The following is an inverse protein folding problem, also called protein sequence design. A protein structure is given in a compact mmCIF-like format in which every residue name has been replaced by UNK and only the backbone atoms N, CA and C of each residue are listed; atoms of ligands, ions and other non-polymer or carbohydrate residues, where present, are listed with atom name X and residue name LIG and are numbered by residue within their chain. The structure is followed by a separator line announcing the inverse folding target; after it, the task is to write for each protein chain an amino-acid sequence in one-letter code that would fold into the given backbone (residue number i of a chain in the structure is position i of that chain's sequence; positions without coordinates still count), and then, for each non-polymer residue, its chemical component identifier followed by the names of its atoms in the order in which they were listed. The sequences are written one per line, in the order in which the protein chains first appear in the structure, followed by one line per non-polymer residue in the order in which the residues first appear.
data_IF_148476182154
#
_entry.id   IF_148476182154
#
_cell.length_a   1.000
_cell.length_b   1.000
_cell.length_c   1.000
_cell.angle_alpha   90.00
_cell.angle_beta   90.00
_cell.angle_gamma   90.00
#
_symmetry.space_group_name_H-M   'P 1'
#
loop_
_entity.id
_entity.type
_entity.pdbx_description
1 polymer ?
#
# COMPACT_ATOMS: atom_id res chain seq x y z
N UNK A 1 15.86 14.87 -7.44
CA UNK A 1 14.66 15.07 -6.31
C UNK A 1 15.71 15.18 -4.99
N UNK A 2 14.92 16.78 -4.39
CA UNK A 2 16.04 16.95 -3.22
C UNK A 2 15.78 15.56 -1.86
N UNK A 3 16.41 15.68 -1.10
CA UNK A 3 16.37 14.99 0.07
C UNK A 3 15.35 14.65 0.89
N UNK A 4 15.09 16.24 1.13
CA UNK A 4 13.92 16.64 2.18
C UNK A 4 12.60 16.57 1.43
N UNK A 5 12.33 16.28 -0.59
CA UNK A 5 11.18 15.86 -0.93
C UNK A 5 11.22 14.27 -0.95
N UNK A 6 12.45 13.38 -0.68
CA UNK A 6 12.06 12.29 -0.75
C UNK A 6 11.99 11.47 0.73
N UNK A 7 12.36 12.31 2.00
CA UNK A 7 11.39 12.15 2.98
C UNK A 7 10.36 12.32 3.52
N UNK A 8 9.50 13.24 2.65
CA UNK A 8 8.36 13.18 2.67
C UNK A 8 7.52 12.46 2.15
N UNK A 9 8.02 12.32 0.49
CA UNK A 9 6.96 11.24 -0.06
C UNK A 9 7.35 9.88 0.45
N UNK A 10 8.50 9.23 1.29
CA UNK A 10 8.50 8.03 2.15
C UNK A 10 7.51 8.08 3.50
N UNK A 11 7.38 9.39 3.99
CA UNK A 11 6.66 9.25 5.03
C UNK A 11 4.67 9.38 4.77
N UNK A 12 4.52 9.96 3.73
CA UNK A 12 3.41 10.00 2.95
C UNK A 12 2.78 8.66 2.73
N UNK A 13 3.95 7.83 1.99
CA UNK A 13 3.77 6.52 1.16
C UNK A 13 3.36 5.58 2.52
N UNK A 14 4.14 5.41 3.71
CA UNK A 14 3.85 4.59 4.46
C UNK A 14 2.74 5.00 5.32
N UNK A 15 2.32 6.50 5.44
CA UNK A 15 0.70 6.40 6.45
C UNK A 15 -0.03 6.25 4.92
N UNK A 16 0.31 5.95 3.73
CA UNK A 16 -0.92 5.35 3.03
C UNK A 16 -0.90 4.13 3.05
N UNK A 17 0.19 3.05 3.21
CA UNK A 17 0.23 1.35 3.22
C UNK A 17 -0.47 1.22 4.25
N UNK A 18 -0.14 2.05 5.73
CA UNK A 18 -1.09 2.04 6.90
C UNK A 18 -2.78 2.32 7.10
N UNK A 19 -2.86 3.25 6.24
CA UNK A 19 -4.70 3.57 6.08
C UNK A 19 -4.72 2.42 5.25
N UNK A 20 -4.69 2.29 4.06
CA UNK A 20 -5.02 1.36 3.02
C UNK A 20 -5.02 -0.51 3.72
N UNK A 21 -3.83 -0.75 4.40
CA UNK A 21 -4.06 -2.07 5.19
C UNK A 21 -5.24 -1.93 6.00
N UNK A 22 -6.01 -0.84 6.76
CA UNK A 22 -6.80 -0.82 7.30
C UNK A 22 -8.24 -0.80 7.60
N UNK A 23 -7.93 -0.14 6.20
CA UNK A 23 -9.75 -0.32 5.41
C UNK A 23 -9.35 -1.76 4.90
N UNK A 24 -8.45 -2.05 4.43
CA UNK A 24 -8.64 -3.88 3.56
C UNK A 24 -9.25 -4.70 4.29
N UNK A 25 -8.38 -4.27 5.78
CA UNK A 25 -8.86 -5.64 6.92
C UNK A 25 -10.49 -4.85 7.45
N UNK A 26 -10.95 -3.92 7.26
CA UNK A 26 -12.53 -3.98 7.72
C UNK A 26 -13.23 -4.30 6.56
N UNK A 27 -12.95 -3.83 5.27
CA UNK A 27 -13.44 -4.55 3.78
C UNK A 27 -13.52 -5.94 4.17
N UNK A 28 -12.50 -6.91 4.40
CA UNK A 28 -12.08 -8.41 4.54
C UNK A 28 -13.11 -8.94 6.17
N UNK A 29 -12.96 -8.05 6.54
CA UNK A 29 -13.98 -8.65 8.16
C UNK A 29 -15.58 -8.16 7.72
N UNK A 30 -16.09 -7.59 6.21
CA UNK A 30 -17.57 -7.58 6.27
C UNK A 30 -17.88 -8.65 5.03
N UNK A 31 -16.80 -9.14 4.56
CA UNK A 31 -16.84 -10.39 3.58
C UNK A 31 -17.37 -11.90 4.07
N UNK A 32 -18.32 -12.19 3.22
CA UNK A 32 -18.16 -14.09 3.84
C UNK A 32 -17.27 -14.67 3.45
N UNK A 33 -16.79 -14.60 2.63
CA UNK A 33 -15.59 -15.35 2.25
C UNK A 33 -13.86 -14.74 2.84
N UNK A 34 -12.76 -15.23 3.61
CA UNK A 34 -11.91 -14.97 3.95
C UNK A 34 -11.09 -14.67 2.91
N UNK A 35 -10.12 -14.24 2.73
CA UNK A 35 -8.62 -14.34 1.78
C UNK A 35 -8.57 -13.18 0.53
N UNK A 36 -9.27 -12.25 1.44
CA UNK A 36 -9.30 -10.88 0.47
C UNK A 36 -9.34 -11.15 -0.79
N UNK A 37 -10.35 -12.32 -1.22
CA UNK A 37 -10.82 -12.53 -2.66
C UNK A 37 -11.24 -11.21 -3.01
N UNK A 38 -10.92 -10.78 -3.95
CA UNK A 38 -11.43 -9.92 -5.27
C UNK A 38 -11.07 -8.66 -4.44
N UNK A 39 -10.32 -8.13 -3.85
CA UNK A 39 -10.06 -6.66 -2.89
C UNK A 39 -9.06 -6.11 -4.18
N UNK A 40 -9.14 -5.20 -3.90
CA UNK A 40 -8.99 -3.92 -5.17
C UNK A 40 -9.19 -2.63 -4.56
N UNK A 41 -8.51 -1.46 -4.65
CA UNK A 41 -8.85 -0.10 -4.95
C UNK A 41 -10.34 0.25 -5.16
N UNK A 42 -10.95 -0.14 -6.44
CA UNK A 42 -12.18 -0.20 -6.62
C UNK A 42 -13.14 -1.01 -5.91
N UNK A 43 -12.61 -1.94 -5.18
CA UNK A 43 -13.70 -2.85 -4.08
C UNK A 43 -13.77 -1.85 -3.06
N UNK A 44 -12.43 -1.15 -2.15
CA UNK A 44 -12.42 -0.18 -1.34
C UNK A 44 -13.41 0.33 -1.56
N UNK A 45 -13.43 1.43 -2.93
CA UNK A 45 -14.16 2.92 -3.27
C UNK A 45 -16.06 2.28 -3.37
N UNK A 46 -16.31 1.18 -3.85
CA UNK A 46 -17.35 0.35 -4.17
C UNK A 46 -17.66 0.51 -2.73
N UNK A 47 -17.29 0.01 -1.44
CA UNK A 47 -17.61 -0.74 -0.26
C UNK A 47 -17.71 0.70 0.81
N UNK A 48 -17.19 1.96 -0.08
CA UNK A 48 -17.39 3.26 0.85
C UNK A 48 -16.13 3.72 2.12
N UNK A 49 -15.26 2.47 1.98
CA UNK A 49 -13.76 2.85 2.86
C UNK A 49 -13.10 3.63 2.17
N UNK A 50 -12.67 3.64 0.90
CA UNK A 50 -12.20 4.41 0.30
C UNK A 50 -12.30 6.16 -0.91
N UNK A 51 -12.50 6.68 -0.58
CA UNK A 51 -13.05 7.64 -0.95
C UNK A 51 -11.99 8.51 -1.79
N UNK A 52 -12.53 9.05 -3.24
CA UNK A 52 -11.49 10.08 -3.89
C UNK A 52 -11.09 10.98 -3.53
N UNK A 53 -11.90 11.19 -2.42
CA UNK A 53 -11.35 13.00 -1.69
C UNK A 53 -10.33 12.56 -0.95
N UNK A 54 -10.21 11.29 -0.33
CA UNK A 54 -9.40 10.76 0.81
C UNK A 54 -7.86 11.20 0.35
N UNK A 55 -6.83 12.05 1.81
CA UNK A 55 -5.72 12.13 1.13
C UNK A 55 -4.78 11.37 0.97
N UNK A 56 -5.13 10.28 0.72
CA UNK A 56 -4.27 8.71 0.70
C UNK A 56 -5.29 7.88 -0.54
N UNK A 57 -5.97 8.47 -1.14
CA UNK A 57 -6.34 7.92 -2.04
C UNK A 57 -5.63 8.21 -3.25
N UNK A 58 -5.40 7.04 -3.88
CA UNK A 58 -4.55 6.96 -5.54
C UNK A 58 -3.68 7.72 -5.97
N UNK A 59 -2.60 8.75 -4.87
CA UNK A 59 -1.95 9.23 -5.23
C UNK A 59 -0.87 8.97 -4.89
N UNK A 60 0.22 8.40 -5.55
CA UNK A 60 1.20 7.53 -5.43
C UNK A 60 2.26 8.97 -5.42
N UNK A 61 3.46 8.56 -4.45
CA UNK A 61 4.11 10.42 -4.22
C UNK A 61 5.20 10.21 -5.42
N UNK A 62 5.39 9.38 -5.68
CA UNK A 62 6.03 9.36 -6.92
C UNK A 62 5.44 9.56 -8.77
N UNK A 63 4.54 9.34 -8.34
CA UNK A 63 3.87 9.77 -9.78
C UNK A 63 3.17 8.56 -10.50
N UNK A 64 3.81 7.26 -10.06
CA UNK A 64 3.10 5.69 -10.18
C UNK A 64 2.11 5.27 -9.74
N UNK A 65 1.27 4.31 -9.64
CA UNK A 65 0.39 3.54 -9.22
C UNK A 65 0.72 2.91 -8.22
N UNK A 66 -0.79 3.04 -7.41
CA UNK A 66 -0.75 2.25 -5.77
C UNK A 66 -1.71 0.73 -6.57
N UNK A 67 -1.56 0.26 -6.21
CA UNK A 67 -2.26 -1.40 -6.08
C UNK A 67 -2.26 -2.04 -5.01
N UNK A 68 -3.69 -2.55 -4.78
CA UNK A 68 -3.74 -3.82 -3.55
C UNK A 68 -4.75 -4.83 -3.85
N UNK A 69 -3.88 -6.07 -3.44
CA UNK A 69 -4.68 -7.35 -4.12
C UNK A 69 -4.32 -8.23 -3.09
N UNK A 70 -5.23 -9.42 -3.46
CA UNK A 70 -4.75 -10.73 -2.31
C UNK A 70 -3.25 -11.20 -2.53
N UNK A 71 -2.59 -11.90 -1.23
CA UNK A 71 -1.32 -12.32 -1.44
C UNK A 71 -1.66 -13.59 -1.92
N UNK A 72 -0.24 -14.45 -2.09
CA UNK A 72 -0.38 -15.53 -2.40
C UNK A 72 -1.37 -16.59 -1.33
N UNK A 73 -0.49 -15.75 -0.18
CA UNK A 73 -0.95 -16.83 1.08
C UNK A 73 -2.23 -16.05 1.62
N UNK A 74 -3.19 -16.41 1.54
CA UNK A 74 -4.87 -15.67 1.65
C UNK A 74 -4.80 -14.97 3.06
N UNK A 75 -4.32 -15.06 4.51
CA UNK A 75 -4.27 -14.66 5.58
C UNK A 75 -3.02 -13.30 5.17
N UNK A 76 -2.67 -12.40 4.23
CA UNK A 76 -2.08 -11.26 4.32
C UNK A 76 -2.55 -10.97 2.49
N UNK A 77 -2.20 -9.29 2.46
CA UNK A 77 -2.71 -8.34 2.15
C UNK A 77 -1.19 -7.88 1.49
N UNK A 78 -0.81 -7.55 -0.63
CA UNK A 78 -0.68 -7.23 -1.31
C UNK A 78 -0.63 -5.68 -1.22
N UNK A 79 -0.01 -4.81 -0.83
CA UNK A 79 0.41 -3.14 -1.38
C UNK A 79 1.67 -3.33 -2.18
N UNK A 80 1.00 -2.58 -3.36
CA UNK A 80 2.21 -2.39 -4.32
C UNK A 80 2.75 -0.65 -4.59
N UNK A 81 3.62 -0.10 -4.84
CA UNK A 81 3.89 1.03 -5.23
C UNK A 81 4.73 1.04 -6.48
N UNK A 82 4.21 1.65 -7.36
CA UNK A 82 5.63 2.00 -8.59
C UNK A 82 5.95 2.96 -8.87
N UNK A 83 7.33 3.44 -9.92
CA UNK A 83 7.63 4.47 -9.82
C UNK A 83 8.61 5.13 -8.57
N UNK A 84 8.76 3.75 -7.71
CA UNK A 84 9.79 4.31 -6.69
C UNK A 84 11.18 4.29 -6.60
N UNK A 85 11.81 5.68 -6.52
CA UNK A 85 13.65 5.67 -6.36
C UNK A 85 14.10 4.79 -5.73
N UNK A 86 15.48 4.01 -6.30
CA UNK A 86 15.68 2.85 -5.10
C UNK A 86 16.03 3.39 -3.98
N UNK A 87 16.31 4.55 -3.33
CA UNK A 87 16.68 5.42 -2.47
C UNK A 87 15.58 5.20 -1.22
N UNK A 88 14.76 5.93 -2.22
CA UNK A 88 13.25 5.70 -1.42
C UNK A 88 12.56 4.22 -0.64
N UNK A 89 12.72 3.37 -1.78
CA UNK A 89 12.57 2.00 -1.45
C UNK A 89 13.46 1.58 -0.28
N UNK A 90 14.49 1.55 0.07
CA UNK A 90 15.24 1.47 1.03
C UNK A 90 14.83 1.90 1.88
N UNK A 91 14.58 3.68 2.30
CA UNK A 91 13.77 4.33 3.23
C UNK A 91 12.94 3.35 4.00
N UNK A 92 11.47 2.69 2.94
CA UNK A 92 10.27 2.73 2.88
C UNK A 92 10.34 1.19 3.66
N UNK A 93 11.56 -0.16 3.16
CA UNK A 93 12.27 -1.26 3.85
C UNK A 93 12.23 -1.04 5.03
N UNK A 94 12.87 -0.11 5.62
CA UNK A 94 13.58 -0.15 7.28
C UNK A 94 12.22 0.72 8.12
N UNK A 95 11.42 1.47 7.05
CA UNK A 95 10.23 2.23 7.99
C UNK A 95 9.58 1.47 8.39
N UNK A 96 9.01 0.17 7.43
CA UNK A 96 7.95 -1.03 7.51
C UNK A 96 7.77 -2.32 7.78
N UNK A 97 9.67 -2.42 8.66
CA UNK A 97 10.28 -3.39 8.92
C UNK A 97 9.52 -4.35 10.06
N UNK A 98 8.56 -3.52 11.25
CA UNK A 98 7.55 -4.17 11.99
C UNK A 98 6.73 -3.84 11.71
N UNK A 99 6.05 -3.63 10.87
CA UNK A 99 4.80 -3.64 10.08
C UNK A 99 4.65 -4.89 9.20
N UNK A 100 5.71 -4.75 8.16
CA UNK A 100 5.47 -6.04 7.21
C UNK A 100 5.42 -7.43 7.62
N UNK A 101 4.54 -8.06 7.33
CA UNK A 101 5.26 -9.75 7.35
C UNK A 101 5.99 -10.03 6.33
N UNK A 102 6.12 -9.36 5.13
CA UNK A 102 7.14 -9.46 3.89
C UNK A 102 7.28 -7.72 3.21
N UNK A 103 8.33 -7.59 2.87
CA UNK A 103 8.67 -6.37 2.23
C UNK A 103 9.52 -6.87 0.88
N UNK A 104 9.68 -6.37 -0.26
CA UNK A 104 10.45 -6.00 -1.37
C UNK A 104 10.83 -5.05 -2.21
N UNK A 105 12.24 -4.70 -2.34
CA UNK A 105 12.29 -3.82 -3.32
C UNK A 105 12.79 -4.60 -4.98
N UNK A 106 11.82 -4.25 -5.57
CA UNK A 106 12.13 -4.55 -7.25
C UNK A 106 12.17 -2.95 -7.65
N UNK A 107 13.04 -3.44 -9.26
CA UNK A 107 13.10 -2.03 -10.06
C UNK A 107 11.88 -1.22 -10.14
N UNK A 108 12.08 0.26 -9.48
CA UNK A 108 10.94 0.80 -9.77
C UNK A 108 9.58 0.30 -8.70
N UNK A 109 9.67 -0.66 -8.43
CA UNK A 109 8.25 -0.99 -7.31
C UNK A 109 9.01 -1.68 -6.16
N UNK A 110 7.88 -1.30 -5.37
CA UNK A 110 7.82 -1.45 -3.66
C UNK A 110 6.69 -2.46 -3.45
N UNK A 111 6.61 -3.52 -2.96
CA UNK A 111 5.43 -4.40 -2.76
C UNK A 111 5.95 -4.99 -0.85
N UNK A 112 4.80 -4.68 -0.38
CA UNK A 112 4.43 -4.72 1.01
C UNK A 112 3.27 -5.79 1.22
N UNK A 113 3.93 -6.85 1.84
CA UNK A 113 2.53 -8.08 2.45
C UNK A 113 2.59 -7.37 4.03
N UNK A 114 0.93 -7.25 4.45
CA UNK A 114 0.81 -7.24 5.39
C UNK A 114 0.03 -8.04 6.32
#
# INVERSE_FOLDING_TARGET
MSQNKLYTNVGKAASQIQHLADISYQWEAAQSEPGFRDISLDALETAGLLSKQDPFAEENPWGGTITVAPDRDPRFLDITFTQIPNKACANLLQHMKNVAHNQQCQTNKYIIVL
#
